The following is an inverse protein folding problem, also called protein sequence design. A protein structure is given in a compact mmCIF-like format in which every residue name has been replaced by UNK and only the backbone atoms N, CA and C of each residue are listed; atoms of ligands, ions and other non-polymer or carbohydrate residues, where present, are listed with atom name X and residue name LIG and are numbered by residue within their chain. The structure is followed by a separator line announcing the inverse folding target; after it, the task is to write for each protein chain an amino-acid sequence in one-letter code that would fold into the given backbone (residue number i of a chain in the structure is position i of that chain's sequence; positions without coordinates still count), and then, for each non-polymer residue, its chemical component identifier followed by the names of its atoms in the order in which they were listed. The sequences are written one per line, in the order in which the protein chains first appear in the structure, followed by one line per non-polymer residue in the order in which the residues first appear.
data_IF_977738894093
#
_entry.id   IF_977738894093
#
_cell.length_a   1.000
_cell.length_b   1.000
_cell.length_c   1.000
_cell.angle_alpha   90.00
_cell.angle_beta   90.00
_cell.angle_gamma   90.00
#
_symmetry.space_group_name_H-M   'P 1'
#
loop_
_entity.id
_entity.type
_entity.pdbx_description
1 polymer ?
#
# COMPACT_ATOMS: atom_id res chain seq x y z
N UNK A 1 2.26 64.98 20.80
CA UNK A 1 1.58 65.31 19.03
C UNK A 1 2.08 64.02 18.43
N UNK A 2 1.18 62.35 18.67
CA UNK A 2 0.37 61.85 17.02
C UNK A 2 1.69 62.48 15.77
N UNK A 3 1.54 61.25 14.85
CA UNK A 3 0.58 60.15 14.75
C UNK A 3 1.67 58.98 14.35
N UNK A 4 1.47 57.94 14.47
CA UNK A 4 1.32 56.76 14.01
C UNK A 4 1.09 56.50 12.04
N UNK A 5 1.70 55.25 12.72
CA UNK A 5 1.86 54.48 11.33
C UNK A 5 2.36 52.75 11.51
N UNK A 6 1.58 52.10 12.67
CA UNK A 6 1.17 50.71 12.26
C UNK A 6 1.07 49.89 10.60
N UNK A 7 1.82 49.94 10.03
CA UNK A 7 1.40 48.87 8.70
C UNK A 7 1.00 47.89 9.15
N UNK A 8 -0.04 47.35 9.20
CA UNK A 8 -0.11 45.83 9.21
C UNK A 8 0.24 45.29 7.80
N UNK A 9 1.11 43.82 8.38
CA UNK A 9 1.01 42.88 7.41
C UNK A 9 0.65 41.93 8.28
N UNK A 10 -0.51 41.71 8.27
CA UNK A 10 -1.07 40.33 8.00
C UNK A 10 -0.84 39.62 6.91
N UNK A 11 -0.12 38.34 6.95
CA UNK A 11 0.22 38.01 5.45
C UNK A 11 -0.48 36.47 6.32
N UNK A 12 -1.88 35.81 6.61
CA UNK A 12 -1.96 34.70 7.11
C UNK A 12 -1.81 33.70 6.06
N UNK A 13 -0.25 33.09 5.94
CA UNK A 13 -0.13 32.03 5.22
C UNK A 13 -1.05 30.71 5.82
N UNK A 14 -2.07 30.94 5.15
CA UNK A 14 -2.68 29.56 4.66
C UNK A 14 -2.00 28.32 4.36
N UNK A 15 -1.69 27.79 4.55
CA UNK A 15 -1.51 26.34 4.16
C UNK A 15 -2.51 25.67 4.46
N UNK A 16 -3.22 25.67 3.27
CA UNK A 16 -4.28 25.24 2.90
C UNK A 16 -3.77 25.04 1.42
N UNK A 17 -2.98 24.09 0.84
CA UNK A 17 -2.94 23.31 0.68
C UNK A 17 -4.28 22.28 0.04
N UNK A 18 -5.39 22.69 -0.45
CA UNK A 18 -6.31 22.26 -0.73
C UNK A 18 -6.13 20.84 -1.85
N UNK A 19 -5.45 19.91 -1.47
CA UNK A 19 -4.85 18.49 -2.63
C UNK A 19 -6.12 17.91 -2.21
N UNK A 20 -7.56 18.34 -2.84
CA UNK A 20 -8.41 17.56 -3.30
C UNK A 20 -8.56 17.28 -4.94
N UNK A 21 -7.06 16.51 -4.87
CA UNK A 21 -6.19 15.91 -6.41
C UNK A 21 -7.44 14.92 -6.91
N UNK A 22 -8.67 15.36 -7.54
CA UNK A 22 -9.33 13.89 -8.45
C UNK A 22 -8.97 12.57 -8.43
N UNK A 23 -10.07 12.06 -7.63
CA UNK A 23 -10.74 10.70 -7.57
C UNK A 23 -10.82 10.77 -9.28
N UNK A 24 -10.41 11.14 -10.23
CA UNK A 24 -10.33 11.25 -11.73
C UNK A 24 -10.35 9.69 -13.04
N UNK A 25 -10.79 8.69 -12.53
CA UNK A 25 -10.49 7.58 -13.19
C UNK A 25 -11.04 7.49 -14.53
N UNK A 26 -8.87 7.72 -15.50
CA UNK A 26 -9.61 7.46 -16.81
C UNK A 26 -8.55 8.21 -17.47
N UNK A 27 -7.74 7.39 -18.62
CA UNK A 27 -7.23 7.54 -19.66
C UNK A 27 -5.96 7.73 -19.37
N UNK A 28 -5.48 6.67 -20.86
CA UNK A 28 -3.91 6.53 -21.43
C UNK A 28 -2.79 7.87 -20.84
N UNK A 29 -2.00 7.84 -20.07
CA UNK A 29 -0.75 8.34 -20.31
C UNK A 29 0.25 8.30 -21.75
N UNK A 30 -0.22 9.60 -22.43
CA UNK A 30 1.31 9.55 -23.40
C UNK A 30 1.93 10.52 -22.14
N UNK A 31 3.22 10.26 -22.48
CA UNK A 31 4.38 10.39 -21.74
C UNK A 31 4.42 11.98 -21.28
N UNK A 32 3.90 12.67 -20.68
CA UNK A 32 3.91 14.30 -20.07
C UNK A 32 5.60 13.68 -19.27
N UNK A 33 6.51 14.54 -19.46
CA UNK A 33 7.84 15.12 -18.77
C UNK A 33 7.37 15.51 -17.49
N UNK A 34 8.06 14.61 -16.92
CA UNK A 34 7.97 14.83 -15.03
C UNK A 34 6.81 14.04 -14.10
N UNK A 35 6.57 13.15 -15.05
CA UNK A 35 5.16 11.50 -14.49
C UNK A 35 6.58 10.21 -14.55
N UNK A 36 6.33 9.71 -12.73
CA UNK A 36 6.68 8.61 -12.93
C UNK A 36 6.19 7.38 -14.07
N UNK A 37 7.15 6.22 -14.67
CA UNK A 37 6.27 5.29 -15.17
C UNK A 37 6.53 4.25 -14.44
N UNK A 38 4.47 3.67 -14.75
CA UNK A 38 3.96 2.83 -13.95
C UNK A 38 3.84 1.99 -14.70
N UNK A 39 4.35 0.42 -14.49
CA UNK A 39 3.84 -0.37 -15.35
C UNK A 39 3.08 -1.82 -14.32
N UNK A 40 1.86 -2.11 -14.25
CA UNK A 40 1.31 -2.75 -13.82
C UNK A 40 2.01 -4.30 -13.75
N UNK A 41 1.85 -5.25 -12.98
CA UNK A 41 2.61 -6.54 -12.63
C UNK A 41 1.58 -7.21 -11.93
N UNK A 42 1.32 -8.74 -12.99
CA UNK A 42 0.16 -9.44 -11.95
C UNK A 42 1.29 -10.32 -11.06
N UNK A 43 0.83 -10.25 -9.58
CA UNK A 43 1.82 -10.38 -8.92
C UNK A 43 0.73 -12.10 -7.97
N UNK A 44 -0.34 -12.40 -8.46
CA UNK A 44 -1.51 -13.50 -7.66
C UNK A 44 -0.97 -14.93 -7.81
N UNK A 45 -0.32 -15.44 -8.86
CA UNK A 45 0.48 -16.70 -9.51
C UNK A 45 1.74 -16.97 -8.69
N UNK A 46 2.64 -15.79 -8.30
CA UNK A 46 3.68 -15.95 -7.74
C UNK A 46 3.61 -15.79 -6.25
N UNK A 47 2.92 -15.51 -6.13
CA UNK A 47 2.44 -15.02 -4.50
C UNK A 47 1.91 -16.33 -4.15
N UNK A 48 0.77 -16.88 -4.83
CA UNK A 48 0.32 -17.93 -4.69
C UNK A 48 1.23 -19.10 -4.92
N UNK A 49 2.25 -19.27 -5.67
CA UNK A 49 3.25 -20.29 -6.05
C UNK A 49 4.24 -20.16 -4.57
N UNK A 50 4.52 -19.05 -4.30
CA UNK A 50 5.76 -19.09 -2.65
C UNK A 50 4.77 -19.47 -1.78
N UNK A 51 3.53 -19.34 -1.23
CA UNK A 51 3.06 -19.04 0.19
C UNK A 51 2.77 -20.99 0.20
N UNK A 52 2.64 -21.44 -1.14
CA UNK A 52 2.50 -22.83 -1.16
C UNK A 52 1.11 -23.58 0.17
N UNK A 53 0.17 -23.01 0.21
CA UNK A 53 -1.02 -23.14 1.24
C UNK A 53 -1.63 -21.84 1.22
N UNK A 54 -2.83 -22.04 2.04
CA UNK A 54 -3.46 -20.52 2.09
C UNK A 54 -2.87 -19.54 3.31
N UNK A 55 -3.46 -18.45 3.33
CA UNK A 55 -4.52 -18.21 2.64
C UNK A 55 -4.00 -17.90 1.20
N UNK A 56 -4.96 -18.25 0.29
CA UNK A 56 -5.00 -17.55 -1.27
C UNK A 56 -4.84 -16.53 -1.37
N UNK A 57 -4.23 -16.18 -2.30
CA UNK A 57 -4.42 -14.42 -3.01
C UNK A 57 -4.89 -13.95 -4.32
N UNK A 58 -5.99 -12.99 -4.18
CA UNK A 58 -6.61 -12.97 -5.64
C UNK A 58 -6.23 -11.55 -6.20
N UNK A 59 -6.11 -11.17 -7.21
CA UNK A 59 -6.61 -9.85 -7.69
C UNK A 59 -7.61 -9.14 -7.71
N UNK A 60 -7.20 -8.04 -6.65
CA UNK A 60 -8.54 -7.15 -7.00
C UNK A 60 -8.41 -5.41 -7.42
N UNK A 61 -9.51 -5.28 -8.64
CA UNK A 61 -9.48 -3.79 -9.47
C UNK A 61 -8.97 -3.02 -8.70
N UNK A 62 -9.66 -2.75 -7.65
CA UNK A 62 -9.77 -1.97 -6.98
C UNK A 62 -8.53 -1.13 -6.12
N UNK A 63 -7.75 -2.36 -5.63
CA UNK A 63 -6.57 -2.43 -4.97
C UNK A 63 -5.25 -2.29 -5.90
N UNK A 64 -5.75 -2.64 -7.06
CA UNK A 64 -4.48 -2.53 -7.93
C UNK A 64 -4.48 -0.88 -8.87
N UNK A 65 -5.58 -0.81 -9.02
CA UNK A 65 -5.88 1.13 -9.41
C UNK A 65 -5.17 1.97 -7.76
N UNK A 66 -5.84 1.24 -7.09
CA UNK A 66 -5.19 2.15 -5.71
C UNK A 66 -3.56 1.88 -5.88
N UNK A 67 -3.02 1.22 -5.71
CA UNK A 67 -1.53 0.89 -5.94
C UNK A 67 -0.75 1.78 -7.35
N UNK A 68 -1.27 1.48 -8.14
CA UNK A 68 -0.71 1.93 -9.30
C UNK A 68 -0.71 3.95 -9.12
N UNK A 69 -2.42 4.28 -8.83
CA UNK A 69 -2.22 5.47 -8.45
C UNK A 69 -1.29 6.17 -7.31
N UNK A 70 -1.20 5.34 -6.10
CA UNK A 70 -0.06 5.36 -5.50
C UNK A 70 1.39 5.63 -5.83
N UNK A 71 1.66 4.72 -6.25
CA UNK A 71 2.98 4.35 -6.97
C UNK A 71 3.63 5.58 -8.00
N UNK A 72 2.74 6.52 -8.62
CA UNK A 72 2.83 7.08 -9.89
C UNK A 72 2.99 8.71 -8.67
N UNK A 73 2.82 8.88 -7.66
CA UNK A 73 3.56 9.99 -6.65
C UNK A 73 4.47 9.75 -6.00
N UNK A 74 5.51 8.59 -6.08
CA UNK A 74 6.02 8.07 -5.20
C UNK A 74 7.50 9.44 -5.79
N UNK A 75 8.03 9.77 -5.07
CA UNK A 75 9.55 10.90 -4.60
C UNK A 75 10.61 10.68 -5.01
N UNK A 76 11.54 10.95 -5.68
CA UNK A 76 13.08 10.53 -6.01
C UNK A 76 13.65 10.30 -4.07
N UNK A 77 12.99 10.40 -3.32
CA UNK A 77 13.98 10.24 -2.17
C UNK A 77 13.10 9.56 -1.18
N UNK A 78 11.73 9.04 -1.52
CA UNK A 78 11.17 7.33 -1.04
C UNK A 78 11.68 6.84 -1.57
N UNK A 79 12.09 6.21 -3.31
CA UNK A 79 12.64 5.68 -3.77
C UNK A 79 13.62 4.87 -3.38
N UNK A 80 14.37 6.14 -2.33
CA UNK A 80 15.89 5.41 -1.52
C UNK A 80 15.40 4.15 -0.75
N UNK A 81 14.55 3.86 -0.07
CA UNK A 81 14.54 3.31 0.40
C UNK A 81 13.54 1.81 0.39
N UNK A 82 14.16 0.81 0.02
CA UNK A 82 13.37 -0.13 -0.34
C UNK A 82 13.30 -1.86 0.50
N UNK A 83 12.72 -2.32 0.39
CA UNK A 83 12.68 -3.81 1.43
C UNK A 83 12.27 -3.62 2.95
N UNK A 84 11.42 -2.19 1.92
CA UNK A 84 10.26 -1.83 3.29
C UNK A 84 8.79 -1.50 3.31
N UNK A 85 8.15 -1.33 4.44
CA UNK A 85 7.01 -0.36 4.41
C UNK A 85 6.84 0.86 3.39
N UNK A 86 5.95 0.99 2.67
CA UNK A 86 5.47 2.49 2.44
C UNK A 86 5.36 3.24 2.62
N UNK A 87 5.99 4.88 2.50
CA UNK A 87 5.80 5.74 3.03
C UNK A 87 4.10 6.40 3.52
N UNK A 88 4.31 6.69 5.00
CA UNK A 88 2.74 7.25 5.19
C UNK A 88 1.99 7.34 3.88
N UNK A 89 2.16 8.36 3.33
CA UNK A 89 1.35 9.11 2.39
C UNK A 89 1.11 8.29 1.41
N UNK A 90 1.91 7.13 1.07
CA UNK A 90 1.43 6.25 0.02
C UNK A 90 0.66 4.93 0.52
N UNK A 91 0.44 5.10 1.64
CA UNK A 91 -0.34 3.78 2.64
C UNK A 91 -1.55 4.63 2.47
N UNK A 92 -1.72 5.89 3.15
CA UNK A 92 -2.81 6.70 3.04
C UNK A 92 -3.76 6.78 2.06
N UNK A 93 -3.17 6.98 1.05
CA UNK A 93 -3.98 6.70 -0.86
C UNK A 93 -4.09 5.64 -1.10
N UNK A 94 -3.64 4.58 -0.60
CA UNK A 94 -4.17 3.36 -1.06
C UNK A 94 -5.63 2.49 -0.31
N UNK A 95 -5.37 3.07 1.30
CA UNK A 95 -6.24 2.71 1.97
C UNK A 95 -7.41 3.88 2.02
N UNK A 96 -7.83 4.76 1.44
CA UNK A 96 -9.00 5.85 1.19
C UNK A 96 -9.27 5.00 -0.11
N UNK A 97 -8.21 5.06 -1.11
CA UNK A 97 -9.32 4.26 -2.22
C UNK A 97 -9.73 3.01 -2.48
N UNK A 98 -9.61 2.15 -1.56
CA UNK A 98 -9.80 0.78 -1.31
C UNK A 98 -10.55 0.30 0.10
N UNK A 99 -10.84 1.61 0.72
CA UNK A 99 -11.74 1.66 1.47
C UNK A 99 -11.70 1.01 2.99
N UNK A 100 -10.31 0.72 3.03
CA UNK A 100 -9.27 -0.08 3.79
C UNK A 100 -8.73 0.81 5.08
N UNK A 101 -8.66 0.14 6.20
CA UNK A 101 -8.29 0.65 7.87
C UNK A 101 -6.62 0.54 7.81
N UNK A 102 -6.03 1.27 8.79
CA UNK A 102 -4.32 0.62 9.03
C UNK A 102 -4.73 -0.46 10.07
N UNK A 103 -3.40 -1.33 9.42
CA UNK A 103 -3.79 -2.95 10.85
C UNK A 103 -2.01 -2.69 11.39
N UNK A 104 -1.85 -2.67 12.56
CA UNK A 104 -0.32 -2.44 12.92
C UNK A 104 0.64 -3.35 12.58
N UNK A 105 0.30 -4.89 12.83
CA UNK A 105 0.44 -6.15 12.60
C UNK A 105 0.54 -6.51 10.88
N UNK A 106 0.09 -5.55 9.89
CA UNK A 106 0.10 -5.56 8.54
C UNK A 106 1.30 -4.95 8.45
N UNK A 107 1.05 -3.52 8.56
CA UNK A 107 2.18 -2.83 8.90
C UNK A 107 3.75 -3.39 9.12
N UNK A 108 3.69 -3.28 10.64
CA UNK A 108 4.65 -3.71 11.03
C UNK A 108 4.56 -5.59 11.61
N UNK A 109 4.39 -6.10 10.42
CA UNK A 109 3.85 -7.93 10.35
C UNK A 109 4.36 -8.50 11.91
N UNK A 110 3.59 -8.81 12.73
CA UNK A 110 3.43 -9.93 13.21
C UNK A 110 1.74 -10.92 13.55
N UNK A 111 2.14 -11.69 14.49
CA UNK A 111 1.05 -12.54 14.34
C UNK A 111 -0.44 -12.17 14.77
N UNK A 112 -1.56 -12.65 14.22
CA UNK A 112 -2.67 -11.65 14.38
C UNK A 112 -3.66 -12.57 15.29
N UNK A 113 -4.35 -12.21 16.07
CA UNK A 113 -5.08 -12.31 16.67
C UNK A 113 -6.68 -12.44 16.25
N UNK A 114 -7.80 -13.62 16.61
CA UNK A 114 -9.03 -13.57 16.29
C UNK A 114 -9.91 -12.35 16.91
N UNK A 115 -10.74 -11.69 15.80
CA UNK A 115 -11.40 -10.69 16.50
C UNK A 115 -12.63 -10.67 16.32
N UNK A 116 -14.07 -10.24 16.55
CA UNK A 116 -15.46 -10.51 16.31
C UNK A 116 -16.05 -9.03 15.53
N UNK A 117 -15.32 -9.37 14.14
CA UNK A 117 -15.91 -7.78 13.52
C UNK A 117 -14.89 -8.24 12.37
N UNK A 118 -16.36 -8.31 10.97
CA UNK A 118 -15.49 -7.54 9.48
C UNK A 118 -14.75 -6.36 9.78
N UNK A 119 -13.74 -6.43 9.06
CA UNK A 119 -12.65 -5.52 9.24
C UNK A 119 -11.88 -5.66 7.61
N UNK A 120 -11.63 -4.57 6.79
CA UNK A 120 -10.95 -4.42 5.47
C UNK A 120 -9.58 -3.88 6.26
N UNK A 121 -8.42 -4.63 5.77
CA UNK A 121 -7.20 -3.90 6.01
C UNK A 121 -5.93 -3.72 4.87
N UNK A 122 -5.39 -2.37 4.70
CA UNK A 122 -4.41 -2.30 3.94
C UNK A 122 -2.74 -2.04 3.98
N UNK A 123 -1.60 -2.51 3.19
CA UNK A 123 -0.40 -1.99 3.45
C UNK A 123 -0.09 -2.11 1.98
N UNK A 124 1.10 -1.46 2.25
CA UNK A 124 1.71 -0.97 1.02
C UNK A 124 3.21 -1.56 1.34
N UNK A 125 4.16 -2.28 0.42
CA UNK A 125 5.62 -2.11 -0.01
C UNK A 125 6.12 -1.74 -0.67
N UNK A 126 7.75 -1.81 -0.60
CA UNK A 126 8.46 -1.13 -1.64
C UNK A 126 9.45 -1.96 -1.90
N UNK A 127 9.56 -2.90 -2.44
CA UNK A 127 10.76 -3.23 -2.89
C UNK A 127 12.06 -3.44 -4.29
N UNK A 128 13.63 -4.01 -4.25
CA UNK A 128 14.11 -3.39 -5.12
C UNK A 128 13.65 -3.62 -6.83
N UNK A 129 13.84 -2.57 -7.65
CA UNK A 129 13.44 -3.12 -9.02
C UNK A 129 13.88 -3.77 -9.32
N UNK A 130 15.21 -4.40 -9.20
CA UNK A 130 16.45 -5.01 -10.07
C UNK A 130 15.95 -7.10 -9.53
N UNK A 131 14.84 -6.88 -8.45
CA UNK A 131 14.11 -7.95 -8.21
C UNK A 131 12.98 -8.72 -8.90
N UNK A 132 13.35 -9.88 -9.79
CA UNK A 132 12.56 -10.65 -10.58
C UNK A 132 11.03 -10.81 -9.51
N UNK A 133 9.69 -11.17 -10.58
CA UNK A 133 8.35 -11.57 -9.76
C UNK A 133 8.29 -12.49 -8.23
N UNK A 134 9.43 -13.40 -8.87
CA UNK A 134 9.36 -14.89 -8.13
C UNK A 134 10.09 -14.28 -6.62
N UNK A 135 11.11 -13.26 -6.35
CA UNK A 135 11.51 -12.83 -5.75
C UNK A 135 10.99 -12.06 -4.90
N UNK A 136 10.10 -10.74 -5.52
CA UNK A 136 9.69 -9.99 -4.46
C UNK A 136 8.20 -10.97 -4.14
N UNK A 137 7.39 -11.87 -4.62
CA UNK A 137 6.19 -13.08 -4.22
C UNK A 137 7.21 -13.68 -2.71
N UNK A 138 8.35 -14.36 -3.33
CA UNK A 138 9.27 -14.65 -1.56
C UNK A 138 9.02 -13.70 -0.69
N UNK A 139 9.69 -12.79 -0.76
CA UNK A 139 9.99 -11.55 -0.06
C UNK A 139 8.14 -11.12 0.46
N UNK A 140 7.17 -11.32 -0.16
CA UNK A 140 5.76 -10.95 0.36
C UNK A 140 5.74 -12.51 1.56
N UNK A 141 5.99 -12.90 1.28
CA UNK A 141 5.65 -14.94 2.04
C UNK A 141 6.08 -14.44 3.36
N UNK A 142 7.50 -14.34 3.41
CA UNK A 142 8.67 -14.10 3.80
C UNK A 142 8.75 -12.98 5.37
N UNK A 143 8.39 -11.80 4.84
CA UNK A 143 7.91 -10.32 4.94
C UNK A 143 6.79 -10.17 5.58
N UNK A 144 6.04 -10.54 5.10
CA UNK A 144 4.34 -10.32 5.63
C UNK A 144 3.94 -11.45 6.22
N UNK A 145 3.42 -12.65 5.22
CA UNK A 145 2.51 -13.76 5.32
C UNK A 145 2.80 -14.69 6.11
N UNK A 146 4.29 -15.27 6.29
CA UNK A 146 4.76 -16.23 7.31
C UNK A 146 4.66 -15.39 8.89
N UNK A 147 4.82 -14.15 8.79
CA UNK A 147 4.47 -13.30 10.16
C UNK A 147 3.14 -12.92 10.72
N UNK A 148 2.24 -12.90 10.05
CA UNK A 148 0.81 -12.33 10.18
C UNK A 148 -0.32 -13.17 10.28
N UNK A 149 0.39 -15.17 9.73
CA UNK A 149 -0.28 -15.75 10.91
C UNK A 149 -1.50 -16.56 10.48
N UNK A 150 -2.02 -15.78 9.66
CA UNK A 150 -4.01 -15.86 9.43
C UNK A 150 -4.19 -17.12 9.01
N UNK A 151 -3.52 -18.62 9.25
CA UNK A 151 -4.18 -19.50 9.28
C UNK A 151 -3.82 -19.81 10.65
N UNK A 152 -3.38 -19.69 11.43
CA UNK A 152 -3.48 -19.87 13.23
C UNK A 152 -4.36 -20.41 13.60
N UNK A 153 -4.55 -21.17 14.64
CA UNK A 153 -5.70 -20.55 15.33
C UNK A 153 -6.05 -19.85 16.24
N UNK A 154 -4.87 -19.21 16.69
CA UNK A 154 -4.76 -17.44 17.27
C UNK A 154 -5.41 -16.85 16.22
N UNK A 155 -4.93 -16.71 14.89
CA UNK A 155 -5.74 -15.73 13.73
C UNK A 155 -7.43 -15.98 13.64
N UNK A 156 -7.89 -17.42 13.41
CA UNK A 156 -8.74 -18.09 13.04
C UNK A 156 -10.29 -18.38 14.23
N UNK A 157 -9.88 -18.62 15.27
CA UNK A 157 -10.72 -19.05 16.22
C UNK A 157 -10.83 -18.23 17.80
N UNK A 158 -12.37 -17.54 17.75
CA UNK A 158 -12.44 -17.01 19.28
C UNK A 158 -13.01 -18.15 19.79
N UNK A 159 -13.84 -17.68 20.94
CA UNK A 159 -14.45 -18.22 21.97
C UNK A 159 -16.18 -18.89 21.14
N UNK A 160 -16.44 -17.86 20.54
CA UNK A 160 -17.85 -17.84 20.04
C UNK A 160 -18.23 -17.59 18.64
N UNK A 161 -17.09 -17.71 18.00
CA UNK A 161 -16.67 -17.15 17.21
C UNK A 161 -15.48 -17.48 15.91
N UNK A 162 -15.51 -17.62 14.50
CA UNK A 162 -14.58 -18.10 13.32
C UNK A 162 -14.10 -16.54 12.66
N UNK A 163 -12.99 -16.84 12.33
CA UNK A 163 -12.87 -15.31 11.33
C UNK A 163 -12.26 -16.47 10.34
N UNK A 164 -12.34 -15.72 9.03
CA UNK A 164 -12.14 -16.24 7.76
C UNK A 164 -11.57 -14.96 7.00
N UNK A 165 -10.43 -15.37 5.92
CA UNK A 165 -9.79 -14.34 6.00
C UNK A 165 -9.94 -14.04 3.87
N UNK A 166 -9.98 -13.23 3.23
CA UNK A 166 -9.50 -13.03 1.90
C UNK A 166 -8.85 -11.86 1.60
N UNK A 167 -7.77 -12.23 0.80
CA UNK A 167 -6.50 -11.85 0.43
C UNK A 167 -6.47 -11.58 -0.80
N UNK A 168 -5.87 -10.37 -0.80
CA UNK A 168 -5.89 -9.45 -2.63
C UNK A 168 -4.17 -9.23 -2.80
N UNK A 169 -3.87 -9.47 -3.34
CA UNK A 169 -2.25 -8.40 -3.61
C UNK A 169 -2.32 -7.68 -5.13
N UNK A 170 -1.61 -6.73 -5.24
CA UNK A 170 -1.43 -6.23 -6.47
C UNK A 170 -0.14 -5.73 -6.27
N UNK A 171 0.86 -5.71 -7.56
CA UNK A 171 2.26 -4.95 -7.79
C UNK A 171 2.32 -4.37 -9.09
N UNK A 172 3.15 -3.44 -9.26
CA UNK A 172 3.83 -2.71 -10.50
C UNK A 172 5.39 -1.90 -9.93
N UNK A 173 6.12 -1.76 -11.24
CA UNK A 173 7.19 -1.43 -10.81
C UNK A 173 7.18 0.46 -11.76
N UNK A 174 8.18 1.07 -11.00
CA UNK A 174 7.80 2.72 -11.00
C UNK A 174 9.71 2.62 -11.36
N UNK A 175 9.27 3.52 -12.48
CA UNK A 175 10.50 3.99 -12.70
C UNK A 175 10.55 5.89 -12.12
N UNK A 176 11.03 6.42 -11.38
CA UNK A 176 11.31 7.66 -10.99
C UNK A 176 12.59 8.15 -11.32
N UNK A 177 12.43 9.42 -12.39
CA UNK A 177 13.25 10.07 -13.13
C UNK A 177 14.35 10.60 -12.44
N UNK A 178 15.89 10.90 -12.49
CA UNK A 178 16.61 11.37 -11.65
C UNK A 178 17.00 11.58 -10.08
N UNK A 179 16.32 10.17 -10.01
CA UNK A 179 16.11 9.78 -8.44
C UNK A 179 17.25 9.21 -7.93
N UNK A 180 18.06 9.12 -8.90
CA UNK A 180 19.36 8.37 -7.92
C UNK A 180 20.67 9.86 -7.94
N UNK A 181 21.87 9.45 -6.86
CA UNK A 181 22.57 10.85 -6.56
C UNK A 181 23.03 11.11 -8.05
N UNK A 182 23.75 10.37 -8.99
CA UNK A 182 24.60 10.54 -10.41
C UNK A 182 23.14 10.98 -11.13
N UNK A 183 21.62 11.58 -11.07
CA UNK A 183 20.65 11.81 -11.75
C UNK A 183 20.21 10.76 -12.44
N UNK A 184 20.55 9.44 -12.68
CA UNK A 184 19.97 8.22 -12.96
C UNK A 184 18.49 7.56 -12.53
N UNK A 185 17.60 7.62 -13.03
CA UNK A 185 16.30 6.82 -12.78
C UNK A 185 16.47 5.38 -11.91
N UNK A 186 15.29 5.53 -11.09
CA UNK A 186 16.04 4.39 -10.14
C UNK A 186 14.12 3.88 -10.00
N UNK A 187 14.13 2.13 -10.75
CA UNK A 187 13.06 1.60 -10.51
C UNK A 187 12.88 0.90 -9.26
N UNK A 188 11.27 1.01 -8.82
CA UNK A 188 11.31 -0.22 -8.07
C UNK A 188 10.30 -0.51 -7.78
N UNK A 189 9.75 -1.77 -7.30
CA UNK A 189 8.37 -2.22 -6.85
C UNK A 189 7.92 -1.58 -5.50
N UNK A 190 6.14 -1.55 -5.92
CA UNK A 190 4.99 -1.06 -5.14
C UNK A 190 4.63 -2.39 -5.26
N UNK A 191 4.05 -3.01 -3.60
CA UNK A 191 3.11 -4.10 -3.57
C UNK A 191 1.87 -3.37 -2.53
N UNK A 192 0.76 -3.67 -3.57
CA UNK A 192 -0.35 -3.40 -2.38
C UNK A 192 -0.68 -4.63 -1.86
N UNK A 193 -1.18 -4.93 -0.39
CA UNK A 193 -1.87 -6.59 0.17
C UNK A 193 -2.77 -5.80 0.89
N UNK A 194 -4.25 -6.64 0.79
CA UNK A 194 -5.25 -6.18 0.92
C UNK A 194 -5.98 -7.66 1.30
N UNK A 195 -6.43 -7.40 3.04
CA UNK A 195 -6.80 -8.54 4.04
C UNK A 195 -8.09 -8.28 4.21
N UNK A 196 -9.18 -8.60 4.12
CA UNK A 196 -10.72 -8.95 4.07
C UNK A 196 -11.15 -9.66 5.20
N UNK A 197 -11.68 -9.40 6.50
CA UNK A 197 -11.50 -10.36 7.33
C UNK A 197 -13.53 -10.30 7.71
N UNK A 198 -14.13 -11.31 7.75
CA UNK A 198 -15.03 -11.81 7.62
C UNK A 198 -15.52 -12.93 9.28
N UNK A 199 -15.59 -12.08 10.29
CA UNK A 199 -16.35 -13.03 11.61
C UNK A 199 -17.49 -13.61 11.57
N UNK A 200 -17.47 -14.94 11.72
CA UNK A 200 -18.88 -15.75 11.97
C UNK A 200 -19.43 -15.96 12.93
N UNK A 201 -20.03 -16.24 13.79
CA UNK A 201 -20.98 -16.67 14.91
C UNK A 201 -20.72 -18.47 14.48
N UNK A 202 -20.11 -19.14 15.63
CA UNK A 202 -20.03 -21.01 15.61
C UNK A 202 -21.55 -20.82 16.10
N UNK A 203 -22.88 -21.66 15.28
CA UNK A 203 -23.77 -21.65 15.27
C UNK A 203 -23.42 -23.31 16.44
N UNK A 204 -23.85 -23.21 17.35
CA UNK A 204 -24.20 -24.46 18.41
C UNK A 204 -25.32 -25.41 18.18
#
# INVERSE_FOLDING_TARGET
MKLKRILSLALSGVLAVSMLTACGFGGNADKLPGKNEVTPVSMTLAVNSAINSKPKFESDNTLSKAVQSAASTLTANQVKTVDTIAPQAILDMVRQMTYTSAKGELDNPAAWSAFNSDASFSTVRIYKGDYDTATVANKIKTDVVDKIALTSDKATKGNDFTCDYDCYVAGCKVTVAEAAADGSDVTVWVVGIQIDRDAKAVKS
#
